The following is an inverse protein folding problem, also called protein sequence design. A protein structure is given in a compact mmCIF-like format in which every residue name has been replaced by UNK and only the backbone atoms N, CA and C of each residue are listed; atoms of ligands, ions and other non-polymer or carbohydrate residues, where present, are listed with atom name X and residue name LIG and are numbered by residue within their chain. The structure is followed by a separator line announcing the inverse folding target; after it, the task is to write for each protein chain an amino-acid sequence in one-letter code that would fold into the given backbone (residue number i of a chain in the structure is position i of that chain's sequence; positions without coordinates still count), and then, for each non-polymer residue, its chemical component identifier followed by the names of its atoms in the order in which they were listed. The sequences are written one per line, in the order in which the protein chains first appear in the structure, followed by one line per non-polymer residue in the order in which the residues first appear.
data_IF_943183411998
#
_entry.id   IF_943183411998
#
_cell.length_a   1.000
_cell.length_b   1.000
_cell.length_c   1.000
_cell.angle_alpha   90.00
_cell.angle_beta   90.00
_cell.angle_gamma   90.00
#
_symmetry.space_group_name_H-M   'P 1'
#
loop_
_entity.id
_entity.type
_entity.pdbx_description
1 polymer ?
#
# COMPACT_ATOMS: atom_id res chain seq x y z
N UNK A 1 16.79 -33.51 -21.19
CA UNK A 1 15.63 -33.02 -21.57
C UNK A 1 15.25 -31.97 -20.08
N UNK A 2 15.10 -30.73 -20.76
CA UNK A 2 14.64 -29.97 -19.62
C UNK A 2 13.91 -29.44 -19.51
N UNK A 3 13.02 -29.61 -18.63
CA UNK A 3 11.53 -29.27 -17.92
C UNK A 3 11.94 -28.13 -17.12
N UNK A 4 11.30 -26.93 -17.78
CA UNK A 4 11.19 -25.80 -17.46
C UNK A 4 10.16 -25.87 -16.37
N UNK A 5 10.11 -25.49 -14.76
CA UNK A 5 9.16 -25.45 -13.92
C UNK A 5 8.88 -23.81 -13.74
N UNK A 6 7.68 -23.12 -14.65
CA UNK A 6 7.53 -21.84 -14.37
C UNK A 6 6.42 -22.01 -13.44
N UNK A 7 7.19 -21.21 -12.28
CA UNK A 7 6.43 -21.04 -11.13
C UNK A 7 5.30 -20.35 -11.35
N UNK A 8 3.89 -20.73 -11.31
CA UNK A 8 3.00 -20.12 -10.93
C UNK A 8 2.20 -18.93 -10.21
N UNK A 9 2.85 -17.58 -10.27
CA UNK A 9 3.02 -17.16 -9.71
C UNK A 9 1.50 -16.31 -9.43
N UNK A 10 0.91 -16.51 -8.51
CA UNK A 10 -0.62 -16.01 -7.58
C UNK A 10 -0.65 -14.73 -8.12
N UNK A 11 -1.16 -14.31 -9.13
CA UNK A 11 -2.00 -12.58 -9.08
C UNK A 11 -2.87 -12.42 -8.56
N UNK A 12 -2.83 -12.10 -7.01
CA UNK A 12 -3.39 -11.47 -6.09
C UNK A 12 -3.39 -9.73 -5.80
N UNK A 13 -4.44 -9.39 -5.28
CA UNK A 13 -4.70 -7.91 -5.31
C UNK A 13 -5.18 -7.55 -3.99
N UNK A 14 -5.17 -6.45 -3.30
CA UNK A 14 -6.02 -5.98 -1.64
C UNK A 14 -7.15 -5.04 -2.31
N UNK A 15 -8.35 -5.41 -1.23
CA UNK A 15 -9.17 -4.33 -2.09
C UNK A 15 -9.06 -3.48 -0.51
N UNK A 16 -9.10 -1.87 -1.41
CA UNK A 16 -8.52 -1.16 -0.56
C UNK A 16 -10.13 -0.34 0.35
N UNK A 17 -10.48 -0.77 0.46
CA UNK A 17 -12.42 -1.12 1.53
C UNK A 17 -12.11 -1.97 2.82
N UNK A 18 -12.02 -3.27 2.66
CA UNK A 18 -12.22 -4.11 3.65
C UNK A 18 -11.10 -5.01 3.78
N UNK A 19 -9.85 -4.62 2.73
CA UNK A 19 -8.41 -5.06 3.34
C UNK A 19 -7.81 -6.67 2.95
N UNK A 20 -9.59 -7.12 2.12
CA UNK A 20 -9.65 -8.94 1.82
C UNK A 20 -8.55 -8.87 0.62
N UNK A 21 -7.89 -9.78 0.25
CA UNK A 21 -6.36 -10.24 -0.66
C UNK A 21 -7.43 -11.47 -1.32
N UNK A 22 -7.56 -10.80 -2.84
CA UNK A 22 -8.51 -11.59 -4.01
C UNK A 22 -8.05 -11.60 -5.03
N UNK A 23 -7.86 -12.72 -5.26
CA UNK A 23 -7.73 -13.09 -6.32
C UNK A 23 -8.01 -12.67 -7.89
N UNK A 24 -7.03 -11.90 -8.89
CA UNK A 24 -7.14 -10.93 -9.73
C UNK A 24 -8.66 -11.45 -10.77
N UNK A 25 -9.39 -12.60 -10.53
CA UNK A 25 -10.16 -13.70 -11.67
C UNK A 25 -11.42 -12.83 -10.46
N UNK A 26 -11.34 -12.41 -9.05
CA UNK A 26 -12.51 -12.52 -8.12
C UNK A 26 -12.61 -11.19 -8.33
N UNK A 27 -12.11 -10.30 -8.44
CA UNK A 27 -12.00 -8.61 -8.13
C UNK A 27 -13.47 -8.53 -8.98
N UNK A 28 -13.85 -8.40 -10.03
CA UNK A 28 -15.28 -7.95 -10.51
C UNK A 28 -16.57 -8.57 -9.66
N UNK A 29 -16.16 -9.46 -8.63
CA UNK A 29 -17.40 -10.13 -8.54
C UNK A 29 -16.96 -9.86 -6.69
N UNK A 30 -16.14 -9.05 -6.27
CA UNK A 30 -15.89 -8.53 -4.87
C UNK A 30 -17.24 -7.69 -4.65
N UNK A 31 -17.56 -8.22 -3.19
CA UNK A 31 -18.48 -7.02 -2.78
C UNK A 31 -18.39 -5.80 -2.71
N UNK A 32 -17.03 -5.64 -2.23
CA UNK A 32 -17.08 -3.61 -2.43
C UNK A 32 -16.92 -2.97 -3.91
N UNK A 33 -17.24 -3.80 -4.68
CA UNK A 33 -16.88 -2.86 -6.25
C UNK A 33 -18.17 -3.22 -6.99
N UNK A 34 -19.25 -3.63 -6.06
CA UNK A 34 -20.70 -3.87 -6.69
C UNK A 34 -21.35 -2.72 -7.08
N UNK A 35 -21.94 -2.44 -8.34
CA UNK A 35 -22.58 -1.55 -8.76
C UNK A 35 -21.48 -0.74 -9.20
N UNK A 36 -20.22 -0.57 -9.26
CA UNK A 36 -19.23 -0.06 -9.92
C UNK A 36 -18.42 -0.47 -11.45
N UNK A 37 -18.36 0.28 -11.90
CA UNK A 37 -18.17 0.13 -13.24
C UNK A 37 -16.54 0.34 -14.05
N UNK A 38 -16.04 0.45 -12.83
CA UNK A 38 -14.52 1.30 -12.82
C UNK A 38 -13.26 0.96 -11.85
N UNK A 39 -12.77 0.32 -11.87
CA UNK A 39 -11.45 0.03 -11.00
C UNK A 39 -10.43 0.83 -11.28
N UNK A 40 -9.48 1.61 -10.25
CA UNK A 40 -8.41 1.92 -10.29
C UNK A 40 -7.67 0.66 -9.11
N UNK A 41 -6.47 0.91 -10.09
CA UNK A 41 -5.06 -0.71 -9.01
C UNK A 41 -4.10 0.47 -8.79
N UNK A 42 -3.65 0.42 -7.65
CA UNK A 42 -2.48 1.21 -7.39
C UNK A 42 -0.69 0.47 -7.47
N UNK A 43 -0.06 0.91 -7.47
CA UNK A 43 1.37 0.09 -7.28
C UNK A 43 1.93 -0.87 -6.26
N UNK A 44 0.75 -0.72 -5.43
CA UNK A 44 0.98 -1.79 -4.10
C UNK A 44 -0.50 -2.73 -3.84
N UNK A 45 -0.68 -3.13 -5.66
CA UNK A 45 -1.81 -3.96 -5.86
C UNK A 45 -3.12 -3.77 -5.37
N UNK A 46 -3.52 -2.63 -4.51
CA UNK A 46 -4.47 -2.24 -4.04
C UNK A 46 -5.56 -1.69 -5.28
N UNK A 47 -6.48 -2.33 -5.32
CA UNK A 47 -8.05 -2.13 -5.49
C UNK A 47 -8.86 -1.41 -5.34
N UNK A 48 -9.59 -0.67 -6.05
CA UNK A 48 -10.50 0.42 -5.55
C UNK A 48 -11.59 0.81 -6.41
N UNK A 49 -12.33 0.68 -5.95
CA UNK A 49 -13.86 1.37 -6.95
C UNK A 49 -13.81 2.71 -7.58
N UNK A 50 -14.01 3.02 -8.67
CA UNK A 50 -14.04 4.45 -9.19
C UNK A 50 -15.85 4.73 -9.51
N UNK A 51 -15.80 5.95 -8.83
CA UNK A 51 -16.63 6.43 -9.43
C UNK A 51 -17.31 7.69 -10.55
N UNK A 52 -18.39 7.96 -11.27
CA UNK A 52 -18.42 8.65 -11.75
C UNK A 52 -17.78 9.75 -12.55
N UNK A 53 -17.43 10.67 -10.97
CA UNK A 53 -16.86 11.94 -11.41
C UNK A 53 -15.19 11.57 -10.94
N UNK A 54 -14.80 10.45 -10.80
CA UNK A 54 -13.15 9.95 -11.12
C UNK A 54 -12.68 9.65 -9.81
N UNK A 55 -13.68 10.28 -8.69
CA UNK A 55 -13.05 9.69 -7.37
C UNK A 55 -13.26 8.11 -6.94
N UNK A 56 -12.11 7.85 -6.33
CA UNK A 56 -11.93 6.56 -5.98
C UNK A 56 -12.51 6.27 -4.33
N UNK A 57 -13.14 5.00 -4.06
CA UNK A 57 -13.33 4.59 -2.65
C UNK A 57 -13.02 4.10 -2.18
N UNK A 58 -12.20 4.59 -1.25
CA UNK A 58 -11.09 4.33 0.00
C UNK A 58 -11.66 4.07 1.12
N UNK A 59 -10.99 3.29 2.59
CA UNK A 59 -10.99 3.17 3.75
C UNK A 59 -10.16 4.30 4.17
N UNK A 60 -10.22 5.24 5.01
CA UNK A 60 -9.51 6.30 5.44
C UNK A 60 -10.15 6.25 7.28
N UNK A 61 -8.88 6.64 7.42
CA UNK A 61 -8.94 7.32 9.07
C UNK A 61 -9.53 9.10 9.10
N UNK A 62 -10.44 9.07 9.24
CA UNK A 62 -11.29 10.53 9.71
C UNK A 62 -11.26 10.68 11.41
N UNK A 63 -10.72 11.69 12.00
CA UNK A 63 -10.67 11.89 13.28
C UNK A 63 -11.18 10.63 14.02
N UNK A 64 -10.32 9.66 13.93
CA UNK A 64 -9.77 8.48 14.64
C UNK A 64 -10.79 7.32 14.64
N UNK A 65 -11.62 7.65 13.33
CA UNK A 65 -12.88 7.24 12.72
C UNK A 65 -12.85 6.45 11.52
N UNK A 66 -12.53 5.21 11.36
CA UNK A 66 -12.52 4.29 10.08
C UNK A 66 -13.71 4.97 9.11
N UNK A 67 -13.62 5.49 8.11
CA UNK A 67 -14.98 5.46 7.04
C UNK A 67 -14.69 5.36 5.09
N UNK A 68 -15.69 4.98 5.05
CA UNK A 68 -15.16 4.60 3.52
C UNK A 68 -16.08 6.19 2.78
N UNK A 69 -15.24 6.68 2.15
CA UNK A 69 -15.08 7.94 1.10
C UNK A 69 -14.58 7.87 -0.13
N UNK A 70 -15.02 8.62 -0.72
CA UNK A 70 -14.84 9.36 -2.53
C UNK A 70 -13.62 9.70 -2.20
N UNK A 71 -12.01 10.16 -2.42
CA UNK A 71 -10.71 10.66 -2.64
C UNK A 71 -10.82 11.21 -4.19
N UNK A 72 -10.62 12.35 -3.97
CA UNK A 72 -10.16 12.92 -5.66
C UNK A 72 -8.64 12.81 -5.56
N UNK A 73 -8.19 11.69 -6.03
CA UNK A 73 -6.69 11.34 -6.59
C UNK A 73 -6.26 11.37 -7.62
N UNK A 74 -5.19 12.05 -8.46
CA UNK A 74 -4.67 11.87 -10.09
C UNK A 74 -4.66 10.53 -10.42
N UNK A 75 -5.63 9.74 -10.64
CA UNK A 75 -5.84 8.42 -11.17
C UNK A 75 -5.37 8.43 -12.64
N UNK A 76 -4.44 8.21 -12.80
CA UNK A 76 -3.41 7.86 -14.35
C UNK A 76 -3.62 6.75 -14.88
N UNK A 77 -5.42 5.88 -15.23
CA UNK A 77 -5.58 5.01 -15.78
C UNK A 77 -6.46 4.23 -15.07
N UNK A 78 -7.88 3.66 -15.50
CA UNK A 78 -8.66 3.27 -14.99
C UNK A 78 -9.01 1.95 -15.44
N UNK A 79 -9.43 0.39 -14.87
CA UNK A 79 -9.51 -0.28 -15.48
C UNK A 79 -11.46 -0.46 -15.21
N UNK A 80 -11.60 -0.75 -16.92
CA UNK A 80 -13.33 -0.82 -17.10
C UNK A 80 -13.44 -2.14 -16.90
N UNK A 81 -14.66 -2.32 -15.82
CA UNK A 81 -14.94 -3.96 -15.68
C UNK A 81 -15.58 -4.97 -16.85
N UNK A 82 -16.42 -3.84 -17.06
CA UNK A 82 -17.11 -4.65 -18.53
C UNK A 82 -15.97 -5.05 -19.56
N UNK A 83 -15.00 -5.04 -19.60
CA UNK A 83 -13.90 -5.34 -20.63
C UNK A 83 -12.77 -6.90 -19.78
N UNK A 84 -13.40 -6.86 -19.04
CA UNK A 84 -12.58 -8.71 -18.38
C UNK A 84 -12.81 -9.72 -18.63
N UNK A 85 -13.94 -9.84 -19.50
CA UNK A 85 -14.91 -11.20 -20.30
C UNK A 85 -14.02 -11.44 -21.84
N UNK A 86 -12.98 -10.43 -21.98
CA UNK A 86 -12.21 -11.23 -23.30
C UNK A 86 -10.86 -10.70 -22.93
N UNK A 87 -9.69 -11.14 -22.66
CA UNK A 87 -9.32 -12.87 -23.82
C UNK A 87 -8.53 -13.82 -22.98
N UNK A 88 -9.08 -15.21 -24.08
CA UNK A 88 -8.77 -16.40 -23.42
C UNK A 88 -7.57 -16.66 -23.79
N UNK A 89 -7.41 -18.26 -22.73
CA UNK A 89 -6.82 -19.45 -23.25
C UNK A 89 -5.54 -19.53 -22.32
N UNK A 90 -5.02 -20.41 -22.00
CA UNK A 90 -5.82 -21.98 -21.75
C UNK A 90 -5.44 -22.62 -20.33
N UNK A 91 -6.37 -23.47 -19.25
CA UNK A 91 -6.36 -25.18 -19.81
C UNK A 91 -6.24 -25.89 -18.57
N UNK A 92 -7.36 -26.29 -18.30
CA UNK A 92 -7.08 -27.60 -16.93
C UNK A 92 -6.83 -28.16 -16.37
N UNK A 93 -7.84 -28.78 -15.15
CA UNK A 93 -7.56 -29.74 -14.81
C UNK A 93 -7.39 -29.65 -13.19
N UNK A 94 -8.17 -29.87 -12.26
CA UNK A 94 -8.58 -30.90 -10.66
C UNK A 94 -7.17 -31.55 -10.07
N UNK A 95 -7.75 -31.08 -8.97
CA UNK A 95 -7.72 -32.04 -7.29
C UNK A 95 -6.54 -31.83 -6.76
N UNK A 96 -6.98 -30.92 -5.43
CA UNK A 96 -6.59 -31.81 -3.70
C UNK A 96 -4.88 -31.67 -3.52
N UNK A 97 -4.79 -31.11 -2.76
CA UNK A 97 -4.11 -31.52 -0.97
C UNK A 97 -3.30 -30.50 -0.57
N UNK A 98 -3.60 -30.72 1.07
CA UNK A 98 -3.62 -29.80 2.23
C UNK A 98 -2.22 -30.10 2.32
N UNK A 99 -2.30 -28.95 3.37
CA UNK A 99 -0.87 -28.69 4.56
C UNK A 99 -0.12 -27.84 4.81
N UNK A 100 -0.53 -27.02 5.60
CA UNK A 100 0.86 -26.08 6.37
C UNK A 100 1.87 -25.93 6.18
N UNK A 101 2.35 -24.40 6.30
CA UNK A 101 2.93 -24.21 7.33
C UNK A 101 3.21 -22.57 7.87
N UNK A 102 3.44 -22.07 8.78
CA UNK A 102 4.03 -21.05 9.70
C UNK A 102 5.22 -20.41 8.81
N UNK A 103 5.14 -19.33 8.61
CA UNK A 103 6.64 -18.53 8.49
C UNK A 103 6.35 -17.28 8.64
N UNK A 104 6.77 -16.53 10.13
CA UNK A 104 7.13 -15.59 11.27
C UNK A 104 7.08 -14.43 10.19
N UNK A 105 6.19 -13.72 9.91
CA UNK A 105 6.31 -12.29 9.86
C UNK A 105 7.33 -11.54 10.67
N UNK A 106 7.74 -11.07 10.24
CA UNK A 106 8.67 -9.67 10.46
C UNK A 106 7.77 -8.72 10.41
N UNK A 107 7.17 -8.49 10.96
CA UNK A 107 5.85 -7.05 11.07
C UNK A 107 7.00 -6.06 11.97
N UNK A 108 7.47 -4.91 11.16
CA UNK A 108 7.80 -3.56 12.36
C UNK A 108 6.76 -3.52 12.94
N UNK A 109 6.99 -2.94 14.04
CA UNK A 109 6.42 -2.91 15.45
C UNK A 109 5.60 -1.59 15.35
N UNK A 110 5.29 -0.43 14.41
CA UNK A 110 5.07 0.71 14.11
C UNK A 110 3.36 0.58 13.80
N UNK A 111 2.66 1.19 14.85
CA UNK A 111 0.99 0.95 14.80
C UNK A 111 0.73 2.44 13.84
N UNK A 112 -0.12 2.90 12.88
CA UNK A 112 -0.47 3.87 12.02
C UNK A 112 -0.77 4.89 12.73
N UNK A 113 -0.41 5.30 14.03
CA UNK A 113 -0.93 6.64 15.12
C UNK A 113 0.88 6.58 14.84
N UNK A 114 2.07 5.82 14.98
CA UNK A 114 3.27 6.18 15.25
C UNK A 114 4.40 6.29 13.89
N UNK A 115 3.63 6.22 12.77
CA UNK A 115 3.73 6.35 11.42
C UNK A 115 3.47 7.65 11.13
N UNK A 116 2.33 8.11 10.92
CA UNK A 116 1.46 9.86 11.36
C UNK A 116 2.77 10.88 12.06
N UNK A 117 2.65 9.91 13.18
CA UNK A 117 3.49 10.75 14.02
C UNK A 117 5.25 10.93 13.49
N UNK A 118 5.26 9.85 13.09
CA UNK A 118 6.77 9.95 12.39
C UNK A 118 6.81 11.15 11.01
N UNK A 119 5.90 10.90 10.18
CA UNK A 119 5.81 12.00 8.99
C UNK A 119 5.76 13.62 9.67
N UNK A 120 4.69 13.44 10.54
CA UNK A 120 4.63 14.82 11.30
C UNK A 120 6.15 15.23 11.75
N UNK A 121 7.01 14.81 12.47
CA UNK A 121 7.86 14.89 13.19
C UNK A 121 9.23 15.41 11.82
N UNK A 122 8.89 14.40 10.71
CA UNK A 122 10.24 14.58 9.90
C UNK A 122 9.43 16.13 9.11
N UNK A 123 8.31 16.49 9.06
CA UNK A 123 7.67 17.81 8.21
C UNK A 123 8.21 18.70 8.52
N UNK A 124 8.35 18.85 10.04
CA UNK A 124 8.69 19.84 10.92
C UNK A 124 9.83 20.48 11.20
N UNK A 125 10.82 19.07 10.65
CA UNK A 125 12.66 18.88 10.49
C UNK A 125 13.02 19.10 9.04
N UNK A 126 12.82 20.91 8.65
CA UNK A 126 12.69 21.17 7.25
C UNK A 126 14.34 20.52 5.80
N UNK A 127 15.33 20.48 7.24
CA UNK A 127 16.79 20.23 6.88
C UNK A 127 16.72 18.72 5.91
N UNK A 128 15.68 17.49 6.75
CA UNK A 128 15.63 16.26 6.54
C UNK A 128 15.10 15.99 5.02
N UNK A 129 14.10 17.25 4.76
CA UNK A 129 13.36 16.88 3.26
C UNK A 129 13.53 18.02 2.36
N UNK A 130 13.74 19.27 2.76
CA UNK A 130 13.87 20.34 2.01
C UNK A 130 15.38 20.65 1.56
N UNK A 131 15.29 20.17 0.16
CA UNK A 131 16.58 20.35 -0.74
C UNK A 131 17.10 21.60 -1.12
N UNK A 132 16.31 22.81 -0.71
CA UNK A 132 16.90 24.20 -0.99
C UNK A 132 17.60 24.64 0.14
N UNK A 133 17.55 23.88 1.46
CA UNK A 133 17.93 24.32 2.37
C UNK A 133 19.71 24.29 2.20
N UNK A 134 20.95 25.13 2.71
CA UNK A 134 21.70 25.15 2.30
C UNK A 134 22.54 24.11 2.79
N UNK A 135 24.07 23.67 2.59
CA UNK A 135 24.42 22.11 2.94
C UNK A 135 25.06 22.50 3.82
N UNK A 136 25.50 23.48 4.75
CA UNK A 136 26.19 23.82 6.16
C UNK A 136 25.00 23.54 6.83
N UNK A 137 23.61 23.72 6.29
CA UNK A 137 22.47 23.02 7.43
C UNK A 137 21.86 21.51 7.42
N UNK A 138 22.58 20.65 5.99
CA UNK A 138 22.28 19.35 5.67
C UNK A 138 23.52 18.38 6.31
N UNK A 139 24.47 18.81 7.23
CA UNK A 139 25.69 18.59 6.96
C UNK A 139 25.55 17.05 7.60
N UNK A 140 26.11 15.66 7.66
CA UNK A 140 25.92 14.46 7.79
C UNK A 140 25.69 14.85 9.74
N UNK A 141 26.87 15.48 10.23
CA UNK A 141 26.52 15.55 11.73
C UNK A 141 25.18 16.04 12.45
N UNK A 142 24.60 17.00 11.51
CA UNK A 142 23.16 17.95 11.96
C UNK A 142 21.80 17.16 11.34
N UNK A 143 22.04 16.31 10.06
CA UNK A 143 20.79 15.45 9.70
C UNK A 143 21.23 13.90 10.61
N UNK A 144 21.94 13.52 11.22
CA UNK A 144 21.87 12.23 12.08
C UNK A 144 20.98 13.09 13.35
N UNK A 145 21.91 14.23 13.63
CA UNK A 145 21.03 14.46 15.24
C UNK A 145 19.53 15.02 14.75
N UNK A 146 19.13 15.52 14.05
CA UNK A 146 17.95 15.99 13.66
C UNK A 146 16.95 14.08 13.74
N UNK A 147 17.42 13.50 13.14
CA UNK A 147 16.51 11.80 12.99
C UNK A 147 16.97 11.40 14.30
N UNK A 148 17.90 11.55 15.03
CA UNK A 148 17.60 11.18 16.92
C UNK A 148 16.93 12.06 17.02
N UNK A 149 16.67 13.16 17.54
CA UNK A 149 15.21 13.97 17.68
C UNK A 149 13.98 13.69 17.05
N UNK A 150 13.63 13.45 15.34
CA UNK A 150 12.74 12.38 15.24
C UNK A 150 12.41 11.57 15.73
N UNK A 151 13.29 10.34 16.57
CA UNK A 151 13.15 9.37 17.38
C UNK A 151 12.79 9.43 18.50
N UNK A 152 13.09 10.81 19.42
CA UNK A 152 12.89 11.11 20.71
C UNK A 152 11.46 11.70 20.58
N UNK A 153 10.96 12.53 20.05
CA UNK A 153 9.60 12.29 19.08
C UNK A 153 8.38 11.32 19.47
N UNK A 154 8.85 10.24 18.43
CA UNK A 154 7.96 9.33 18.60
C UNK A 154 7.99 8.50 19.76
N UNK A 155 8.61 8.53 20.85
CA UNK A 155 8.81 7.82 22.05
C UNK A 155 9.95 7.25 21.88
N UNK A 156 10.49 7.24 21.24
CA UNK A 156 12.22 6.21 21.06
C UNK A 156 11.77 4.99 20.78
N UNK A 157 10.68 4.72 19.61
CA UNK A 157 10.09 3.43 19.30
C UNK A 157 10.90 3.01 18.21
N UNK A 158 11.58 3.96 17.81
CA UNK A 158 12.33 3.48 16.21
C UNK A 158 13.62 4.19 17.35
N UNK A 159 14.95 3.58 16.61
CA UNK A 159 16.43 4.32 16.19
C UNK A 159 15.66 5.44 15.58
N UNK A 160 17.02 6.72 15.04
CA UNK A 160 16.75 7.48 14.29
C UNK A 160 17.62 6.81 12.83
N UNK A 161 18.41 5.87 12.43
CA UNK A 161 18.37 5.57 11.78
C UNK A 161 17.14 4.22 10.85
N UNK A 162 16.28 3.71 11.77
CA UNK A 162 14.99 3.44 11.34
C UNK A 162 13.86 4.26 11.04
N UNK A 163 13.91 5.07 11.64
CA UNK A 163 12.83 6.61 11.83
C UNK A 163 13.35 6.85 9.98
N UNK A 164 14.95 7.31 9.68
CA UNK A 164 15.59 7.19 8.40
C UNK A 164 14.46 6.58 7.08
N UNK A 165 14.60 5.24 7.54
CA UNK A 165 14.29 3.79 6.62
C UNK A 165 12.32 4.00 6.32
N UNK A 166 12.38 4.71 7.03
CA UNK A 166 10.52 4.40 7.10
C UNK A 166 10.00 5.87 7.04
N UNK A 167 10.61 6.84 6.10
CA UNK A 167 9.92 7.85 5.06
C UNK A 167 10.74 7.79 4.48
#
# INVERSE_FOLDING_TARGET
MSSNKEEDIALVQTCGICEVIVDKENIPTHGCVEGYTRLFVDKNLYFYPVTDDNSIIRRSLINNKEVVLPVRENIRGTIILSEVNKETSQGTNKRSINKSDNRRAIKSTLNYDDEELLILSVQERRPLWDFTVPLEQRCQRLTKKLWDEVSEAIGGKLSGEEAKKNV
#
